data_IF_213946850203
#
_entry.id   IF_213946850203
#
_cell.length_a   1.000
_cell.length_b   1.000
_cell.length_c   1.000
_cell.angle_alpha   90.00
_cell.angle_beta   90.00
_cell.angle_gamma   90.00
#
_symmetry.space_group_name_H-M   'P 1'
#
loop_
_entity.id
_entity.type
_entity.pdbx_description
1 polymer ?
#
# COMPACT_ATOMS: atom_id res chain seq x y z
N UNK A 1 -11.45 31.25 -60.68
CA UNK A 1 -10.31 32.25 -59.04
C UNK A 1 -10.68 31.25 -58.18
N UNK A 2 -10.31 30.10 -57.39
CA UNK A 2 -10.77 29.49 -56.47
C UNK A 2 -11.30 30.17 -55.07
N UNK A 3 -11.51 30.27 -54.31
CA UNK A 3 -11.64 30.30 -52.91
C UNK A 3 -11.16 29.54 -52.18
N UNK A 4 -9.99 30.20 -51.15
CA UNK A 4 -9.00 29.65 -50.35
C UNK A 4 -10.00 29.04 -48.64
N UNK A 5 -10.24 27.96 -48.82
CA UNK A 5 -10.84 27.08 -47.39
C UNK A 5 -9.87 27.63 -46.10
N UNK A 6 -10.10 28.37 -45.29
CA UNK A 6 -9.39 28.47 -44.21
C UNK A 6 -9.37 26.86 -43.19
N UNK A 7 -8.86 25.80 -43.17
CA UNK A 7 -8.46 25.01 -42.68
C UNK A 7 -8.16 25.28 -41.10
N UNK A 8 -9.14 25.37 -39.91
CA UNK A 8 -8.39 25.34 -38.54
C UNK A 8 -8.18 23.83 -38.57
N UNK A 9 -7.06 23.66 -38.27
CA UNK A 9 -6.44 22.72 -37.65
C UNK A 9 -6.78 22.59 -36.30
N UNK A 10 -7.64 22.06 -35.72
CA UNK A 10 -7.47 21.65 -34.34
C UNK A 10 -6.17 20.84 -34.13
N UNK A 11 -5.26 21.53 -33.38
CA UNK A 11 -4.19 20.96 -32.76
C UNK A 11 -4.77 19.96 -31.31
N UNK A 12 -5.61 19.22 -31.54
CA UNK A 12 -5.77 18.15 -30.08
C UNK A 12 -4.14 18.03 -29.85
N UNK A 13 -3.61 18.95 -28.70
CA UNK A 13 -2.60 18.08 -27.92
C UNK A 13 -2.91 16.83 -27.29
N UNK A 14 -2.69 15.86 -27.81
CA UNK A 14 -2.32 14.67 -26.97
C UNK A 14 -1.62 14.68 -25.83
N UNK A 15 -1.75 15.14 -24.79
CA UNK A 15 -0.86 15.44 -23.82
C UNK A 15 -0.96 13.97 -23.43
N UNK A 16 0.22 13.43 -23.99
CA UNK A 16 0.65 11.72 -23.29
C UNK A 16 0.97 12.29 -21.85
N UNK A 17 0.49 12.14 -20.87
CA UNK A 17 0.18 13.01 -19.63
C UNK A 17 2.04 12.40 -19.32
N UNK A 18 2.59 13.11 -18.96
CA UNK A 18 3.94 13.02 -18.77
C UNK A 18 3.91 12.40 -17.23
N UNK A 19 4.64 11.70 -16.37
CA UNK A 19 4.42 11.62 -15.48
C UNK A 19 4.39 12.46 -13.94
N UNK A 20 3.67 12.39 -12.92
CA UNK A 20 3.85 13.84 -12.38
C UNK A 20 4.32 13.70 -11.09
N UNK A 21 4.67 14.22 -10.20
CA UNK A 21 5.04 14.09 -9.07
C UNK A 21 4.26 15.16 -7.77
N UNK A 22 4.22 14.84 -6.52
CA UNK A 22 3.67 15.64 -5.35
C UNK A 22 4.44 16.98 -5.51
N UNK A 23 3.64 17.68 -5.13
CA UNK A 23 1.99 17.83 -4.21
C UNK A 23 1.18 18.28 -5.17
N UNK A 24 -0.02 17.34 -5.71
CA UNK A 24 -0.90 17.67 -6.27
C UNK A 24 -2.71 16.91 -5.50
N UNK A 25 -3.29 17.65 -6.28
CA UNK A 25 -5.25 17.19 -5.87
C UNK A 25 -5.21 16.00 -7.37
N UNK A 26 -6.07 15.17 -5.62
CA UNK A 26 -6.75 14.03 -6.67
C UNK A 26 -7.84 13.75 -5.92
N UNK A 27 -8.65 12.46 -6.65
CA UNK A 27 -9.74 11.50 -6.26
C UNK A 27 -9.07 10.22 -5.91
N UNK A 28 -9.63 10.20 -4.50
CA UNK A 28 -9.20 9.25 -3.83
C UNK A 28 -10.63 8.42 -3.16
N UNK A 29 -10.33 7.37 -2.63
CA UNK A 29 -11.49 6.55 -1.68
C UNK A 29 -11.29 7.02 -0.38
N UNK A 30 -11.99 7.18 0.66
CA UNK A 30 -11.51 7.27 1.92
C UNK A 30 -13.11 6.89 2.32
N UNK A 31 -12.26 6.48 4.20
CA UNK A 31 -13.62 6.35 5.50
C UNK A 31 -14.29 7.75 5.75
N UNK A 32 -15.50 7.84 5.94
CA UNK A 32 -16.52 8.45 6.64
C UNK A 32 -16.58 8.15 7.89
N UNK A 33 -15.68 8.66 9.14
CA UNK A 33 -16.36 7.76 9.81
C UNK A 33 -17.66 8.30 10.95
N UNK A 34 -18.17 9.48 10.48
CA UNK A 34 -19.29 9.64 10.88
C UNK A 34 -20.67 8.95 10.06
N UNK A 35 -20.30 8.78 8.99
CA UNK A 35 -21.17 7.99 8.25
C UNK A 35 -21.07 6.43 7.77
N UNK A 36 -20.12 6.11 8.72
CA UNK A 36 -19.36 4.87 8.34
C UNK A 36 -20.21 4.09 7.06
N UNK A 37 -19.04 5.03 6.44
CA UNK A 37 -19.32 5.08 4.50
C UNK A 37 -17.98 5.16 4.44
N UNK A 38 -17.91 4.69 2.96
CA UNK A 38 -16.68 4.88 1.93
C UNK A 38 -17.37 5.61 0.88
N UNK A 39 -16.38 7.01 0.93
CA UNK A 39 -16.94 8.34 -0.27
C UNK A 39 -15.34 8.20 -0.71
N UNK A 40 -15.67 8.85 -2.09
CA UNK A 40 -15.06 9.66 -2.96
C UNK A 40 -14.86 10.89 -2.72
N UNK A 41 -13.46 11.30 -2.57
CA UNK A 41 -13.33 12.90 -1.66
C UNK A 41 -12.27 13.37 -2.82
N UNK A 42 -11.99 14.83 -2.82
CA UNK A 42 -11.15 15.31 -3.53
C UNK A 42 -9.71 15.18 -2.06
N UNK A 43 -8.53 15.19 -2.15
CA UNK A 43 -7.38 14.83 -1.50
C UNK A 43 -6.32 15.13 -1.86
N UNK A 44 -4.91 15.46 -1.00
CA UNK A 44 -3.90 16.16 -1.43
C UNK A 44 -3.03 15.21 -1.28
N UNK A 45 -2.24 14.30 -2.24
CA UNK A 45 -1.14 14.01 -2.16
C UNK A 45 0.11 14.91 -2.46
N UNK A 46 1.33 14.49 -0.98
CA UNK A 46 2.22 15.27 -0.87
C UNK A 46 3.79 14.50 -1.25
N UNK A 47 3.49 13.37 -1.67
CA UNK A 47 4.89 12.11 -0.95
C UNK A 47 5.28 11.67 -2.05
N UNK A 48 4.65 11.47 -3.45
CA UNK A 48 4.60 10.83 -4.32
C UNK A 48 6.03 11.47 -5.48
N UNK A 49 6.45 10.84 -5.55
CA UNK A 49 8.09 11.50 -6.68
C UNK A 49 7.37 10.40 -8.09
N UNK A 50 6.47 10.12 -8.25
CA UNK A 50 6.24 9.69 -9.21
C UNK A 50 4.58 9.07 -9.55
N UNK A 51 3.84 9.75 -9.84
CA UNK A 51 2.28 9.24 -9.70
C UNK A 51 2.01 7.76 -10.74
N UNK A 52 2.46 8.11 -12.05
CA UNK A 52 2.49 6.79 -12.92
C UNK A 52 2.62 5.40 -12.54
N UNK A 53 3.96 5.56 -11.47
CA UNK A 53 4.26 4.40 -10.86
C UNK A 53 3.79 4.26 -9.47
N UNK A 54 3.32 5.24 -8.72
CA UNK A 54 3.19 5.43 -7.41
C UNK A 54 4.55 5.09 -6.28
N UNK A 55 5.31 5.70 -6.76
CA UNK A 55 6.49 5.85 -5.88
C UNK A 55 6.79 6.89 -5.12
N UNK A 56 6.97 7.11 -3.64
CA UNK A 56 7.41 8.09 -3.22
C UNK A 56 7.51 7.69 -1.29
N UNK A 57 7.40 8.63 -0.47
CA UNK A 57 8.11 8.34 0.92
C UNK A 57 7.13 7.48 1.26
N UNK A 58 5.81 7.35 1.37
CA UNK A 58 4.98 6.43 2.18
C UNK A 58 5.29 4.79 1.56
N UNK A 59 5.75 4.81 0.69
CA UNK A 59 5.97 3.15 0.55
C UNK A 59 5.99 3.09 -1.14
N UNK A 60 7.21 2.26 -2.17
CA UNK A 60 6.36 2.03 -3.38
C UNK A 60 5.51 0.89 -3.81
N UNK A 61 4.21 1.68 -4.63
CA UNK A 61 3.29 0.79 -4.76
C UNK A 61 3.72 -0.46 -6.54
N UNK A 62 3.57 -2.03 -5.83
CA UNK A 62 3.81 -2.49 -7.24
C UNK A 62 2.33 -3.46 -7.02
N UNK A 63 2.07 -4.30 -8.07
CA UNK A 63 0.41 -5.14 -7.75
C UNK A 63 1.24 -6.66 -8.62
N UNK A 64 0.52 -7.75 -8.16
CA UNK A 64 0.89 -9.03 -8.69
C UNK A 64 1.36 -9.76 -8.22
N UNK A 65 1.89 -10.79 -8.94
CA UNK A 65 3.00 -11.35 -8.15
C UNK A 65 2.68 -12.46 -7.50
N UNK A 66 3.48 -13.66 -7.39
CA UNK A 66 3.31 -14.45 -6.33
C UNK A 66 4.25 -15.00 -5.10
N UNK A 67 3.55 -14.90 -4.26
CA UNK A 67 4.18 -15.29 -3.25
C UNK A 67 4.56 -16.69 -2.10
N UNK A 68 5.04 -17.62 -1.89
CA UNK A 68 4.82 -18.48 -1.16
C UNK A 68 5.74 -18.66 -0.03
N UNK A 69 5.21 -18.29 1.58
CA UNK A 69 5.17 -18.25 2.63
C UNK A 69 5.48 -19.84 2.63
N UNK A 70 7.25 -20.34 3.56
CA UNK A 70 7.17 -21.48 4.24
C UNK A 70 7.69 -21.03 5.94
N UNK A 71 6.78 -21.48 6.74
CA UNK A 71 7.31 -21.85 8.00
C UNK A 71 8.30 -21.65 8.81
N UNK A 72 8.87 -23.31 8.42
CA UNK A 72 10.32 -23.17 8.61
C UNK A 72 11.39 -22.27 7.89
N UNK A 73 11.64 -21.25 7.05
CA UNK A 73 11.92 -20.76 6.58
C UNK A 73 11.87 -19.63 6.99
N UNK A 74 10.97 -18.96 7.93
CA UNK A 74 10.87 -18.25 8.68
C UNK A 74 11.29 -18.35 10.20
N UNK A 75 11.20 -19.36 10.53
CA UNK A 75 11.67 -19.93 11.89
C UNK A 75 13.27 -20.17 11.85
N UNK A 76 13.67 -20.15 10.81
CA UNK A 76 15.49 -20.42 10.42
C UNK A 76 16.27 -19.55 11.09
N UNK A 77 17.07 -19.42 11.93
CA UNK A 77 18.11 -18.52 12.47
C UNK A 77 18.89 -17.77 11.67
N UNK A 78 18.92 -16.24 11.31
CA UNK A 78 19.53 -15.02 10.86
C UNK A 78 19.48 -15.08 9.81
N UNK A 79 18.16 -15.24 9.41
CA UNK A 79 17.16 -14.57 7.81
C UNK A 79 16.55 -13.20 8.05
N UNK A 80 17.74 -12.40 7.04
CA UNK A 80 17.36 -11.03 6.57
C UNK A 80 15.83 -10.69 5.96
N UNK A 81 15.27 -9.67 6.31
CA UNK A 81 14.21 -9.37 5.07
C UNK A 81 14.63 -10.06 3.80
N UNK A 82 15.23 -9.45 3.55
CA UNK A 82 15.93 -9.20 1.93
C UNK A 82 15.76 -10.55 1.47
N UNK A 83 16.35 -11.76 2.01
CA UNK A 83 16.77 -13.16 2.22
C UNK A 83 15.83 -13.93 1.85
N UNK A 84 14.62 -13.50 2.86
CA UNK A 84 13.19 -14.09 2.79
C UNK A 84 12.39 -13.41 2.22
N UNK A 85 12.62 -12.49 1.67
CA UNK A 85 11.44 -11.95 0.40
C UNK A 85 11.97 -12.84 -0.55
N UNK A 86 13.50 -12.76 -0.87
CA UNK A 86 13.98 -13.29 -2.29
C UNK A 86 13.64 -15.06 -2.51
N UNK A 87 13.77 -15.38 -0.92
CA UNK A 87 13.36 -17.09 -0.45
C UNK A 87 11.87 -17.34 -1.27
N UNK A 88 10.69 -15.98 -0.72
CA UNK A 88 9.39 -16.36 -1.31
C UNK A 88 8.48 -15.51 -2.27
N UNK A 89 9.15 -15.22 -2.97
CA UNK A 89 8.60 -14.26 -3.82
C UNK A 89 8.78 -15.48 -4.97
N UNK A 90 7.92 -16.22 -5.67
CA UNK A 90 8.15 -16.97 -6.78
C UNK A 90 7.93 -16.25 -8.23
N UNK A 91 7.18 -15.54 -8.11
CA UNK A 91 7.22 -14.10 -9.47
C UNK A 91 7.14 -13.30 -8.72
N UNK A 92 7.70 -11.73 -9.22
CA UNK A 92 7.93 -10.83 -8.97
C UNK A 92 6.98 -9.76 -8.89
N UNK A 93 6.18 -9.49 -7.56
CA UNK A 93 5.23 -8.03 -8.33
C UNK A 93 5.84 -7.01 -9.18
N UNK A 94 4.93 -6.42 -10.21
CA UNK A 94 4.96 -5.83 -11.38
C UNK A 94 5.15 -4.08 -10.45
N UNK A 95 5.89 -3.45 -11.48
CA UNK A 95 5.51 -1.82 -11.39
C UNK A 95 4.36 -1.83 -11.77
N UNK A 96 3.95 -0.87 -11.27
CA UNK A 96 2.33 -0.33 -11.44
C UNK A 96 2.76 0.75 -12.46
N UNK A 97 1.42 0.68 -13.51
CA UNK A 97 0.97 1.89 -14.04
C UNK A 97 -0.27 2.19 -14.37
N UNK A 98 -0.77 3.74 -13.70
CA UNK A 98 -2.17 3.96 -13.16
C UNK A 98 -1.97 4.58 -14.41
N UNK A 99 -3.36 4.94 -14.39
CA UNK A 99 -4.36 5.72 -16.09
C UNK A 99 -4.89 6.59 -15.01
N UNK A 100 -4.71 7.95 -15.36
CA UNK A 100 -5.63 9.24 -14.96
C UNK A 100 -5.68 10.56 -16.11
N UNK A 101 -6.50 11.11 -15.47
CA UNK A 101 -6.67 12.51 -16.38
C UNK A 101 -6.85 13.73 -15.39
N UNK A 102 -6.12 14.37 -15.78
CA UNK A 102 -6.64 16.38 -14.67
C UNK A 102 -7.33 16.93 -15.33
N UNK A 103 -8.50 17.43 -14.61
CA UNK A 103 -9.79 18.26 -14.55
C UNK A 103 -9.77 19.49 -13.73
N UNK A 104 -9.90 20.77 -13.92
CA UNK A 104 -9.85 21.43 -12.99
C UNK A 104 -8.59 21.64 -11.63
N UNK A 105 -7.56 20.87 -12.22
CA UNK A 105 -6.23 20.80 -11.50
C UNK A 105 -6.75 19.45 -10.52
N UNK A 106 -7.01 18.68 -10.73
CA UNK A 106 -7.38 17.47 -9.74
C UNK A 106 -7.35 16.30 -11.05
N UNK A 107 -5.87 15.53 -10.37
CA UNK A 107 -6.48 13.83 -10.83
C UNK A 107 -7.44 13.01 -10.30
N UNK A 108 -7.85 12.96 -11.36
CA UNK A 108 -8.52 11.18 -11.97
C UNK A 108 -8.15 10.48 -12.47
N UNK A 109 -8.19 9.14 -11.74
CA UNK A 109 -8.29 8.14 -12.11
C UNK A 109 -9.01 7.33 -13.32
N UNK A 110 -8.58 7.31 -13.99
CA UNK A 110 -9.41 6.70 -15.63
C UNK A 110 -10.34 5.53 -14.99
N UNK A 111 -9.62 4.90 -14.28
CA UNK A 111 -10.03 3.48 -13.73
C UNK A 111 -10.14 3.00 -12.60
N UNK A 112 -10.82 1.77 -12.25
CA UNK A 112 -11.38 1.52 -10.43
C UNK A 112 -9.76 1.48 -10.21
N UNK A 113 -9.02 0.45 -11.24
CA UNK A 113 -7.74 -0.03 -10.66
C UNK A 113 -6.57 1.23 -9.96
N UNK A 114 -6.61 2.19 -10.74
CA UNK A 114 -5.99 3.10 -10.62
C UNK A 114 -6.17 3.82 -9.32
N UNK A 115 -7.50 4.01 -9.61
CA UNK A 115 -8.64 4.46 -8.12
C UNK A 115 -7.99 3.82 -7.04
N UNK A 116 -8.16 2.48 -7.31
CA UNK A 116 -7.44 1.89 -6.00
C UNK A 116 -6.44 2.24 -5.25
N UNK A 117 -5.33 1.88 -6.40
CA UNK A 117 -4.55 1.97 -5.94
C UNK A 117 -3.82 3.55 -5.18
N UNK A 118 -3.80 4.28 -6.20
CA UNK A 118 -4.06 5.49 -5.61
C UNK A 118 -4.29 5.89 -4.41
N UNK A 119 -5.95 5.43 -3.99
CA UNK A 119 -6.35 5.43 -2.49
C UNK A 119 -5.71 4.83 -1.56
N UNK A 120 -5.18 3.24 -2.12
CA UNK A 120 -4.08 2.72 -0.89
C UNK A 120 -2.94 3.92 -0.70
N UNK A 121 -1.98 3.94 -1.75
CA UNK A 121 -1.02 5.19 -1.83
C UNK A 121 -1.45 5.94 -0.34
N UNK A 122 -2.41 6.77 -0.98
CA UNK A 122 -3.15 8.42 -0.28
C UNK A 122 -3.45 7.79 1.31
N UNK A 123 -3.89 6.58 1.72
CA UNK A 123 -4.18 5.99 2.66
C UNK A 123 -3.51 5.89 3.83
N UNK A 124 -2.24 5.44 2.69
CA UNK A 124 -1.04 5.09 3.78
C UNK A 124 -0.20 6.21 4.00
N UNK A 125 0.08 7.28 3.19
CA UNK A 125 0.68 8.62 2.82
C UNK A 125 -0.36 9.51 4.55
N UNK A 126 -1.83 8.87 4.64
CA UNK A 126 -2.26 10.04 5.35
C UNK A 126 -2.02 9.17 7.26
N UNK A 127 -2.27 7.99 7.07
CA UNK A 127 -2.04 7.11 8.29
C UNK A 127 -0.47 7.50 8.69
N UNK A 128 0.38 6.99 8.05
CA UNK A 128 1.96 7.83 8.59
C UNK A 128 1.92 8.96 8.93
N UNK A 129 1.76 9.94 8.23
CA UNK A 129 1.23 11.81 8.75
C UNK A 129 0.74 11.40 10.12
N UNK A 130 -0.44 11.04 10.18
CA UNK A 130 -0.92 10.97 11.99
C UNK A 130 -0.29 10.14 12.84
N UNK A 131 0.73 9.18 12.83
CA UNK A 131 1.33 8.86 13.20
C UNK A 131 2.51 9.78 13.73
N UNK A 132 3.14 10.16 13.13
CA UNK A 132 4.13 10.93 12.48
C UNK A 132 3.58 12.01 13.49
N UNK A 133 2.60 12.74 13.74
CA UNK A 133 2.02 13.57 14.41
C UNK A 133 1.52 13.51 15.82
N UNK A 134 1.75 12.23 16.24
CA UNK A 134 1.78 11.15 17.42
C UNK A 134 3.05 10.86 18.16
N UNK A 135 4.10 11.35 17.03
CA UNK A 135 5.55 11.44 17.72
C UNK A 135 6.14 10.06 16.95
N UNK A 136 5.43 9.22 16.30
CA UNK A 136 6.15 7.72 15.71
C UNK A 136 6.59 8.81 13.97
N UNK A 137 7.66 9.41 14.02
CA UNK A 137 8.66 10.02 13.04
C UNK A 137 9.15 9.83 12.27
N UNK A 138 9.47 8.73 12.72
CA UNK A 138 11.11 7.50 11.49
C UNK A 138 10.77 6.18 11.20
N UNK A 139 9.37 5.59 11.24
CA UNK A 139 9.22 4.43 10.08
C UNK A 139 9.57 4.60 8.83
N UNK A 140 10.49 3.91 8.62
CA UNK A 140 10.93 3.49 7.09
C UNK A 140 9.96 3.05 6.29
N UNK A 141 10.13 3.93 4.92
CA UNK A 141 9.30 3.05 4.21
C UNK A 141 9.34 1.73 3.49
N UNK A 142 8.13 1.34 3.36
CA UNK A 142 8.01 -0.31 3.31
C UNK A 142 7.39 -0.37 1.87
N UNK A 143 7.47 -2.02 1.35
CA UNK A 143 7.18 -2.10 0.02
C UNK A 143 5.60 -2.13 -0.06
N UNK A 144 4.56 -2.05 -1.00
CA UNK A 144 3.35 -2.02 -0.91
C UNK A 144 3.02 -3.16 -1.91
N UNK A 145 2.72 -3.98 -2.13
CA UNK A 145 1.57 -5.16 -2.95
C UNK A 145 0.56 -5.30 -2.78
N UNK A 146 0.35 -4.55 -3.95
CA UNK A 146 -1.14 -4.75 -4.17
C UNK A 146 -1.50 -6.51 -5.24
N UNK A 147 -2.66 -7.19 -5.02
CA UNK A 147 -3.30 -7.99 -5.58
C UNK A 147 -1.91 -9.06 -5.57
N UNK A 148 -1.35 -9.36 -4.76
CA UNK A 148 -0.42 -10.69 -4.58
C UNK A 148 -1.04 -12.03 -4.63
N UNK A 149 -0.27 -13.36 -5.25
CA UNK A 149 -1.39 -14.32 -4.77
C UNK A 149 -0.23 -14.81 -3.37
N UNK A 150 -0.63 -14.15 -2.28
CA UNK A 150 0.11 -14.85 -1.06
C UNK A 150 -0.51 -16.06 -0.70
N UNK A 151 0.31 -17.11 -0.71
CA UNK A 151 -0.16 -18.91 0.39
C UNK A 151 0.86 -19.19 0.88
N UNK A 152 0.63 -19.70 1.48
CA UNK A 152 1.86 -20.79 2.55
C UNK A 152 1.47 -22.39 1.80
N UNK A 153 2.65 -22.88 2.14
CA UNK A 153 2.63 -24.26 1.91
C UNK A 153 1.57 -25.42 1.51
N UNK A 154 0.53 -24.73 2.33
CA UNK A 154 -1.11 -25.81 2.09
C UNK A 154 -1.97 -24.70 0.81
N UNK A 155 -1.46 -23.79 0.65
CA UNK A 155 -2.48 -22.76 -0.51
C UNK A 155 -3.27 -21.71 0.47
N UNK A 156 -2.85 -21.48 1.67
CA UNK A 156 -3.85 -20.82 2.50
C UNK A 156 -3.17 -19.62 2.93
N UNK A 157 -3.65 -18.18 2.65
CA UNK A 157 -3.66 -17.25 3.24
C UNK A 157 -2.47 -17.04 4.09
N UNK A 158 -1.10 -16.81 4.47
CA UNK A 158 -0.59 -16.68 5.92
C UNK A 158 -0.76 -15.30 6.67
N UNK A 159 -1.28 -14.47 5.60
CA UNK A 159 -2.08 -12.59 6.21
C UNK A 159 -3.51 -13.14 6.14
N UNK A 160 -4.04 -12.81 7.46
CA UNK A 160 -5.20 -12.91 7.85
C UNK A 160 -5.88 -12.05 7.27
N UNK A 161 -7.41 -12.24 7.12
CA UNK A 161 -8.23 -11.76 6.27
C UNK A 161 -8.62 -9.99 7.07
N UNK A 162 -8.65 -9.34 6.17
CA UNK A 162 -8.24 -7.46 6.37
C UNK A 162 -6.95 -7.15 6.92
N UNK A 163 -5.66 -7.90 7.33
CA UNK A 163 -4.92 -7.71 7.69
C UNK A 163 -3.89 -7.05 6.34
N UNK A 164 -3.43 -6.27 6.53
CA UNK A 164 -2.30 -5.40 5.62
C UNK A 164 -0.63 -5.53 5.17
N UNK A 165 -0.17 -5.95 7.03
CA UNK A 165 1.22 -5.88 6.90
C UNK A 165 1.71 -7.33 7.46
N UNK A 166 2.51 -7.66 7.28
CA UNK A 166 2.93 -9.18 6.90
C UNK A 166 4.73 -9.09 7.66
N UNK A 167 4.77 -8.78 8.71
CA UNK A 167 5.91 -8.91 9.45
C UNK A 167 7.44 -9.56 8.95
N UNK A 168 7.33 -10.80 8.75
CA UNK A 168 8.34 -11.76 8.56
C UNK A 168 9.08 -10.86 6.99
N UNK A 169 8.25 -10.30 6.04
CA UNK A 169 8.51 -9.79 4.82
C UNK A 169 9.03 -7.84 4.77
N UNK A 170 8.76 -7.40 5.72
CA UNK A 170 8.15 -6.41 5.99
C UNK A 170 7.80 -5.74 5.20
N UNK A 171 6.47 -5.86 4.59
CA UNK A 171 5.80 -5.80 3.38
C UNK A 171 4.48 -5.19 3.36
N UNK A 172 3.86 -4.50 2.98
CA UNK A 172 2.26 -3.96 3.02
C UNK A 172 1.71 -5.07 1.97
N UNK A 173 0.62 -5.87 2.10
CA UNK A 173 -0.19 -6.70 0.91
C UNK A 173 -1.60 -5.89 1.02
N UNK A 174 -2.09 -5.55 0.62
CA UNK A 174 -3.39 -5.20 -0.20
C UNK A 174 -4.05 -6.12 -1.18
N UNK A 175 -4.33 -7.47 -0.77
CA UNK A 175 -5.03 -8.13 -1.67
C UNK A 175 -6.37 -7.95 -2.13
N UNK A 176 -6.38 -8.03 -3.61
CA UNK A 176 -7.58 -7.68 -4.34
C UNK A 176 -8.95 -8.44 -3.27
N UNK A 177 -9.70 -7.50 -3.28
CA UNK A 177 -11.18 -8.32 -2.56
C UNK A 177 -11.81 -9.04 -2.86
N UNK A 178 -12.48 -10.25 -2.70
CA UNK A 178 -12.33 -11.72 -2.74
C UNK A 178 -14.28 -11.41 -3.35
N UNK A 179 -14.69 -12.66 -4.05
CA UNK A 179 -15.80 -12.65 -4.64
C UNK A 179 -17.20 -12.00 -3.65
N UNK A 180 -17.13 -11.27 -2.58
CA UNK A 180 -17.87 -11.06 -1.73
C UNK A 180 -17.97 -9.43 -1.38
N UNK A 181 -18.09 -8.58 -2.49
CA UNK A 181 -18.37 -6.89 -2.04
C UNK A 181 -18.23 -6.26 -1.03
N UNK A 182 -16.69 -6.61 -0.20
CA UNK A 182 -15.98 -6.12 0.79
C UNK A 182 -15.08 -5.02 -0.24
N UNK A 183 -15.43 -3.88 1.10
CA UNK A 183 -14.38 -2.76 0.39
C UNK A 183 -12.44 -2.79 0.73
N UNK A 184 -11.80 -2.83 -0.44
CA UNK A 184 -10.64 -2.92 0.21
C UNK A 184 -10.24 -2.50 1.45
N UNK A 185 -9.34 -3.15 2.30
CA UNK A 185 -9.49 -2.47 3.78
C UNK A 185 -8.05 -1.44 3.58
N UNK A 186 -7.24 -1.43 2.82
CA UNK A 186 -6.68 -0.44 2.39
C UNK A 186 -7.45 1.10 2.03
N UNK A 187 -8.59 1.20 1.85
CA UNK A 187 -9.31 2.19 1.69
C UNK A 187 -9.84 3.18 3.34
N UNK A 188 -9.74 2.10 4.32
CA UNK A 188 -9.87 2.19 5.63
C UNK A 188 -8.76 2.91 6.47
N UNK A 189 -8.62 4.23 6.59
CA UNK A 189 -7.90 5.23 7.59
C UNK A 189 -7.23 3.94 9.24
N UNK A 190 -7.95 3.45 9.32
CA UNK A 190 -7.94 2.85 10.78
C UNK A 190 -7.07 1.53 10.51
N UNK A 191 -7.73 0.78 9.14
CA UNK A 191 -6.78 -0.60 8.87
C UNK A 191 -5.36 -0.44 8.78
N UNK A 192 -5.39 0.66 7.70
CA UNK A 192 -3.81 1.07 7.53
C UNK A 192 -3.01 1.64 8.26
N UNK A 193 -4.02 2.31 9.84
CA UNK A 193 -3.36 2.91 10.89
C UNK A 193 -3.10 1.65 11.93
N UNK A 194 -3.77 0.79 11.72
CA UNK A 194 -3.48 -0.54 12.59
C UNK A 194 -2.40 -1.18 12.16
N UNK A 195 -1.98 -1.51 10.71
CA UNK A 195 -0.93 -1.46 10.09
C UNK A 195 0.07 -1.39 9.93
N UNK A 196 0.21 0.09 10.16
CA UNK A 196 1.52 0.96 10.30
C UNK A 196 2.17 0.38 12.31
N UNK A 197 1.17 0.52 12.63
CA UNK A 197 0.82 -0.08 14.17
C UNK A 197 1.97 -0.89 14.36
N UNK A 198 1.71 -1.99 13.66
CA UNK A 198 2.73 -3.05 13.69
C UNK A 198 3.88 -2.97 12.96
N UNK A 199 4.22 -2.10 11.98
CA UNK A 199 5.53 -1.67 11.42
C UNK A 199 6.22 -1.60 12.85
N UNK A 200 5.50 0.01 13.33
CA UNK A 200 5.93 0.79 14.57
C UNK A 200 6.61 0.22 15.25
N UNK A 201 5.95 -1.03 15.83
CA UNK A 201 6.58 -1.59 16.98
C UNK A 201 7.27 -2.87 16.48
N UNK A 202 7.76 -3.29 15.06
CA UNK A 202 8.69 -3.82 14.81
C UNK A 202 10.10 -2.96 14.65
N UNK A 203 9.93 -1.60 14.57
CA UNK A 203 10.87 -0.82 14.20
C UNK A 203 11.28 -0.21 15.76
N UNK A 204 10.78 -0.14 16.72
CA UNK A 204 10.77 0.11 18.48
C UNK A 204 11.02 -0.70 18.57
N UNK A 205 10.52 -1.95 19.14
CA UNK A 205 11.41 -2.66 19.57
C UNK A 205 11.61 -3.65 19.66
N UNK A 206 12.00 -4.27 18.35
CA UNK A 206 12.71 -5.44 17.19
C UNK A 206 13.89 -4.50 16.61
N UNK A 207 14.05 -3.78 16.89
CA UNK A 207 14.91 -2.63 16.07
C UNK A 207 15.03 -3.17 14.15
N UNK A 208 14.16 -2.89 13.99
CA UNK A 208 13.18 -3.53 12.22
C UNK A 208 14.10 -5.00 12.37
N UNK A 209 14.11 -6.00 13.65
CA UNK A 209 14.44 -7.14 12.75
C UNK A 209 12.79 -7.87 12.35
N UNK A 210 13.10 -8.94 11.56
CA UNK A 210 11.81 -9.68 11.28
C UNK A 210 11.05 -10.35 12.35
N UNK A 211 9.70 -9.98 12.54
CA UNK A 211 8.99 -11.04 13.87
C UNK A 211 8.69 -12.24 13.26
N UNK A 212 8.52 -13.63 13.52
CA UNK A 212 8.36 -14.65 13.31
C UNK A 212 7.19 -14.99 12.48
N UNK A 213 5.97 -14.49 13.14
CA UNK A 213 5.03 -14.12 13.39
C UNK A 213 3.92 -13.19 13.06
N UNK A 214 2.81 -13.65 12.11
CA UNK A 214 1.36 -12.83 12.39
C UNK A 214 0.64 -13.26 14.04
N UNK A 215 0.56 -12.43 14.49
CA UNK A 215 -0.33 -12.59 15.74
C UNK A 215 -1.20 -13.75 15.56
N UNK A 216 -1.48 -14.91 15.62
CA UNK A 216 -2.57 -15.84 15.67
C UNK A 216 -3.00 -15.56 17.09
N UNK A 217 -3.99 -14.80 17.07
CA UNK A 217 -4.67 -15.22 18.96
C UNK A 217 -5.60 -14.29 19.13
N UNK A 218 -6.64 -14.57 19.16
CA UNK A 218 -8.38 -14.30 19.67
C UNK A 218 -8.81 -13.58 21.12
N UNK A 219 -7.73 -12.66 21.37
CA UNK A 219 -7.56 -11.87 22.47
C UNK A 219 -6.60 -11.08 22.40
N UNK A 220 -7.16 -9.56 22.17
CA UNK A 220 -6.60 -8.28 21.90
C UNK A 220 -6.31 -7.59 23.49
N UNK A 221 -4.89 -8.05 23.68
CA UNK A 221 -4.20 -7.57 24.59
C UNK A 221 -3.02 -7.11 24.57
N UNK A 222 -2.10 -6.76 24.07
CA UNK A 222 -0.70 -5.79 24.64
C UNK A 222 0.13 -7.03 25.45
N UNK A 223 -0.20 -7.97 25.06
CA UNK A 223 0.45 -8.80 26.17
C UNK A 223 2.41 -9.29 26.06
N UNK A 224 2.68 -9.53 25.32
CA UNK A 224 4.62 -9.79 25.09
C UNK A 224 5.16 -8.59 24.74
N UNK A 225 4.92 -7.66 24.73
CA UNK A 225 6.25 -6.84 24.67
C UNK A 225 7.04 -6.56 25.73
N UNK A 226 6.80 -7.26 26.90
CA UNK A 226 7.70 -7.49 28.04
C UNK A 226 8.71 -8.59 28.74
N UNK A 227 8.16 -10.29 27.63
CA UNK A 227 8.63 -10.82 28.33
C UNK A 227 10.17 -11.74 28.15
N UNK A 228 9.96 -11.69 26.59
CA UNK A 228 11.29 -12.35 26.29
C UNK A 228 12.79 -11.19 25.99
N UNK A 229 12.72 -9.89 26.18
CA UNK A 229 13.26 -9.02 26.28
C UNK A 229 13.75 -8.64 27.85
N UNK A 230 13.22 -9.47 29.04
CA UNK A 230 13.58 -9.49 30.04
C UNK A 230 13.86 -11.09 30.42
N UNK A 231 14.08 -11.80 29.76
CA UNK A 231 14.75 -12.84 30.40
C UNK A 231 16.09 -13.73 29.22
N UNK A 232 16.84 -12.65 29.77
CA UNK A 232 18.55 -13.02 29.35
C UNK A 232 18.73 -13.62 28.06
#
# INVERSE_FOLDING_TARGET
MKPLHLLACAAALCACGGDMASPFSAVAITFDVNKQAFKLAQVRVNSLTSLRHLKGSSGDVTAGGKVRVSTAAIKAGGASVDSLRSAFIKMPPAQVDVSWNVLNDIVYPEDFASLELLSTYYNMEKARKALADWGLTTLPSRPIVAHADLADENGLSPLPEGELYYPPMATFFAPATTAQQAVPPAFNLGAVAHALGHQAVEELIWGGAPSPSPEAGTDNKAKHIARALAEG
#
